data_IF_424059274419
#
_entry.id   IF_424059274419
#
_cell.length_a   1.000
_cell.length_b   1.000
_cell.length_c   1.000
_cell.angle_alpha   90.00
_cell.angle_beta   90.00
_cell.angle_gamma   90.00
#
_symmetry.space_group_name_H-M   'P 1'
#
loop_
_entity.id
_entity.type
_entity.pdbx_description
1 polymer ?
#
# COMPACT_ATOMS: atom_id res chain seq x y z
N UNK A 1 -7.00 -17.02 -5.02
CA UNK A 1 -5.99 -15.96 -4.35
C UNK A 1 -5.57 -15.11 -5.33
N UNK A 2 -4.59 -14.28 -4.41
CA UNK A 2 -4.49 -12.91 -5.28
C UNK A 2 -3.34 -12.45 -3.99
N UNK A 3 -2.13 -11.60 -4.98
CA UNK A 3 -1.46 -11.03 -3.90
C UNK A 3 -1.38 -9.46 -3.45
N UNK A 4 -1.12 -9.34 -2.52
CA UNK A 4 -1.38 -8.21 -1.63
C UNK A 4 0.25 -7.04 -0.66
N UNK A 5 -0.15 -6.30 -1.34
CA UNK A 5 0.90 -5.60 -0.70
C UNK A 5 0.96 -4.21 -0.45
N UNK A 6 0.97 -3.72 1.00
CA UNK A 6 0.60 -2.57 2.01
C UNK A 6 1.76 -2.25 1.77
N UNK A 7 1.40 -0.41 2.04
CA UNK A 7 1.97 0.69 2.12
C UNK A 7 1.72 1.35 3.51
N UNK A 8 2.33 1.88 4.33
CA UNK A 8 2.19 2.15 5.80
C UNK A 8 3.28 3.58 5.54
N UNK A 9 2.43 4.89 6.49
CA UNK A 9 4.08 5.46 7.11
C UNK A 9 5.00 4.41 7.67
N UNK A 10 6.19 5.31 7.55
CA UNK A 10 7.54 4.54 7.89
C UNK A 10 7.48 4.37 9.23
N UNK A 11 6.79 5.66 10.06
CA UNK A 11 6.32 5.97 11.88
C UNK A 11 5.44 4.41 11.91
N UNK A 12 4.42 3.94 11.50
CA UNK A 12 4.02 2.77 11.52
C UNK A 12 4.94 1.47 11.72
N UNK A 13 5.57 1.50 10.95
CA UNK A 13 7.01 0.68 10.83
C UNK A 13 7.90 0.65 12.33
N UNK A 14 7.98 1.59 12.71
CA UNK A 14 9.27 1.98 13.88
C UNK A 14 8.09 1.34 14.99
N UNK A 15 6.73 2.01 14.88
CA UNK A 15 5.88 1.42 15.80
C UNK A 15 5.96 -0.26 15.89
N UNK A 16 5.64 -0.93 14.95
CA UNK A 16 5.35 -2.48 15.31
C UNK A 16 6.65 -2.95 15.16
N UNK A 17 7.73 -2.91 14.98
CA UNK A 17 8.96 -3.15 14.94
C UNK A 17 9.14 -2.94 16.80
N UNK A 18 9.24 -1.70 17.38
CA UNK A 18 9.19 -1.25 19.27
C UNK A 18 7.88 -2.01 19.88
N UNK A 19 6.87 -2.28 18.99
CA UNK A 19 5.43 -2.96 19.79
C UNK A 19 5.89 -4.24 20.16
N UNK A 20 6.64 -5.00 19.34
CA UNK A 20 6.68 -6.51 19.47
C UNK A 20 5.54 -7.37 19.35
N UNK A 21 4.53 -6.84 18.13
CA UNK A 21 3.26 -7.24 19.23
C UNK A 21 2.50 -8.32 17.20
N UNK A 22 2.35 -9.55 17.60
CA UNK A 22 2.24 -10.04 16.13
C UNK A 22 0.73 -9.85 15.93
N UNK A 23 -0.21 -8.77 17.15
CA UNK A 23 -1.81 -8.66 15.91
C UNK A 23 -1.41 -7.04 16.16
N UNK A 24 -0.44 -6.43 15.48
CA UNK A 24 -0.30 -4.92 15.72
C UNK A 24 -1.40 -4.80 14.16
N UNK A 25 -1.36 -5.29 13.14
CA UNK A 25 -2.05 -5.13 11.97
C UNK A 25 -3.94 -5.40 12.51
N UNK A 26 -3.93 -5.87 13.26
CA UNK A 26 -5.24 -6.31 13.55
C UNK A 26 -6.01 -5.32 14.44
N UNK A 27 -5.27 -4.30 14.74
CA UNK A 27 -5.62 -2.79 15.96
C UNK A 27 -5.66 -1.95 14.76
N UNK A 28 -6.55 -1.31 13.76
CA UNK A 28 -6.40 -0.13 13.24
C UNK A 28 -5.85 1.38 13.34
N UNK A 29 -6.30 1.51 15.44
CA UNK A 29 -5.64 2.28 16.25
C UNK A 29 -3.85 2.41 16.23
N UNK A 30 -3.84 1.23 15.96
CA UNK A 30 -1.97 1.44 16.11
C UNK A 30 -1.15 1.46 14.42
N UNK A 31 -1.94 1.86 13.36
CA UNK A 31 -2.29 2.32 12.17
C UNK A 31 -1.99 3.99 12.34
N UNK A 32 -0.90 4.30 12.10
CA UNK A 32 -0.50 5.93 11.69
C UNK A 32 -1.84 6.69 10.08
N UNK A 33 -2.55 7.40 10.76
CA UNK A 33 -3.48 8.07 9.75
C UNK A 33 -2.31 8.76 8.69
N UNK A 34 -2.17 8.85 7.19
CA UNK A 34 -1.73 9.46 6.40
C UNK A 34 -2.57 10.81 6.74
N UNK A 35 -1.16 11.84 6.17
CA UNK A 35 -1.86 13.20 6.17
C UNK A 35 -2.77 13.39 4.93
N UNK A 36 -3.25 14.43 5.24
CA UNK A 36 -4.21 15.20 3.68
C UNK A 36 -3.49 15.36 2.58
N UNK A 37 -2.03 16.03 2.68
CA UNK A 37 -0.97 16.57 1.42
C UNK A 37 -0.46 14.86 1.43
N UNK A 38 -0.42 13.97 2.03
CA UNK A 38 0.48 12.57 1.55
C UNK A 38 -0.78 11.76 1.03
N UNK A 39 -1.83 11.84 1.28
CA UNK A 39 -2.86 11.40 0.51
C UNK A 39 -2.97 11.58 -0.57
N UNK A 40 -2.99 13.13 -1.19
CA UNK A 40 -3.28 13.45 -2.38
C UNK A 40 -2.16 13.55 -3.09
N UNK A 41 -1.00 13.66 -2.69
CA UNK A 41 0.23 12.85 -3.79
C UNK A 41 -0.10 11.64 -3.91
N UNK A 42 -0.16 10.24 -3.15
CA UNK A 42 -0.13 9.27 -3.26
C UNK A 42 -1.20 9.20 -4.36
N UNK A 43 -2.49 9.61 -4.09
CA UNK A 43 -3.92 9.69 -5.49
C UNK A 43 -3.03 10.23 -6.91
N UNK A 44 -2.06 11.57 -6.94
CA UNK A 44 -1.53 12.09 -8.18
C UNK A 44 -0.64 10.87 -8.40
N UNK A 45 0.16 10.18 -7.69
CA UNK A 45 1.05 9.58 -8.14
C UNK A 45 0.42 8.36 -9.00
N UNK A 46 -0.83 7.37 -8.01
CA UNK A 46 -1.65 6.75 -8.88
C UNK A 46 -2.07 7.05 -10.07
N UNK A 47 -2.46 8.17 -10.36
CA UNK A 47 -3.22 8.97 -11.63
C UNK A 47 -1.75 8.78 -12.56
N UNK A 48 -0.97 9.22 -12.38
CA UNK A 48 0.43 9.04 -13.13
C UNK A 48 0.69 7.87 -13.39
N UNK A 49 0.56 6.79 -12.42
CA UNK A 49 0.76 5.71 -13.00
C UNK A 49 -0.56 4.58 -14.15
N UNK A 50 -1.46 5.76 -14.52
CA UNK A 50 -2.56 5.41 -14.92
C UNK A 50 -3.65 4.58 -14.44
N UNK A 51 -3.43 4.10 -12.83
CA UNK A 51 -4.54 3.98 -12.02
C UNK A 51 -5.92 5.19 -12.54
N UNK A 52 -7.22 4.09 -12.25
CA UNK A 52 -8.43 4.89 -12.51
C UNK A 52 -8.90 4.65 -11.35
N UNK A 53 -9.91 6.07 -10.95
CA UNK A 53 -10.30 5.77 -9.82
C UNK A 53 -11.78 5.30 -10.22
N UNK A 54 -12.37 4.12 -9.71
CA UNK A 54 -13.60 3.16 -9.81
C UNK A 54 -14.44 3.13 -8.80
N UNK A 55 -13.84 3.80 -7.74
CA UNK A 55 -14.94 3.60 -6.30
C UNK A 55 -14.45 4.59 -5.27
N UNK A 56 -15.30 5.24 -4.50
CA UNK A 56 -15.21 6.15 -3.32
C UNK A 56 -16.09 5.38 -2.47
N UNK A 57 -15.48 5.12 -1.44
CA UNK A 57 -16.71 5.08 -0.09
C UNK A 57 -16.15 4.67 1.31
N UNK A 58 -16.49 4.80 2.03
CA UNK A 58 -16.04 5.21 3.74
C UNK A 58 -14.69 4.19 3.98
N UNK A 59 -14.26 3.14 3.33
CA UNK A 59 -13.20 2.48 3.24
C UNK A 59 -11.70 3.39 2.80
N UNK A 60 -12.36 3.93 1.04
CA UNK A 60 -11.48 4.89 1.18
C UNK A 60 -11.55 4.57 -0.77
N UNK A 61 -10.55 5.27 -1.19
CA UNK A 61 -10.82 5.81 -2.55
C UNK A 61 -10.15 4.35 -3.38
N UNK A 62 -10.84 3.53 -4.32
CA UNK A 62 -10.42 2.64 -4.78
C UNK A 62 -10.47 2.86 -6.38
N UNK A 63 -9.09 2.19 -7.16
CA UNK A 63 -8.53 2.36 -8.34
C UNK A 63 -8.66 1.33 -8.59
N UNK A 64 -8.11 0.83 -10.32
CA UNK A 64 -7.96 -0.25 -10.87
C UNK A 64 -7.56 0.30 -12.07
N UNK A 65 -6.23 -0.46 -12.41
CA UNK A 65 -5.81 -0.34 -13.41
C UNK A 65 -6.17 -0.92 -14.90
N UNK A 66 -6.05 -0.59 -15.95
CA UNK A 66 -6.15 -1.33 -16.85
C UNK A 66 -5.74 -2.15 -17.65
N UNK A 67 -4.27 -2.31 -17.19
CA UNK A 67 -3.74 -3.74 -17.58
C UNK A 67 -3.72 -4.36 -16.14
N UNK A 68 -3.61 -5.45 -16.71
CA UNK A 68 -4.02 -6.92 -15.27
C UNK A 68 -2.79 -6.77 -14.74
N UNK A 69 -1.69 -6.85 -15.44
CA UNK A 69 -0.60 -6.97 -14.48
C UNK A 69 -0.02 -5.81 -13.28
N UNK A 70 -0.84 -4.89 -13.24
CA UNK A 70 -0.65 -3.71 -12.30
C UNK A 70 -1.59 -3.59 -11.08
N UNK A 71 -3.32 -4.67 -11.33
CA UNK A 71 -4.02 -4.89 -10.47
C UNK A 71 -4.89 -3.84 -9.82
N UNK A 72 -5.26 -3.49 -8.79
CA UNK A 72 -6.47 -2.82 -7.96
C UNK A 72 -5.68 -1.91 -6.53
N UNK A 73 -5.87 -0.89 -6.65
CA UNK A 73 -5.51 -0.46 -5.50
C UNK A 73 -6.83 0.33 -4.13
N UNK A 74 -6.62 -0.04 -3.04
CA UNK A 74 -6.84 0.72 -2.08
C UNK A 74 -6.38 1.82 -1.35
N UNK A 75 -6.80 3.13 -1.88
CA UNK A 75 -6.05 4.62 -0.98
C UNK A 75 -6.77 4.52 -0.06
N UNK A 76 -6.43 4.05 1.57
CA UNK A 76 -7.97 4.47 2.55
C UNK A 76 -6.89 5.80 3.41
N UNK A 77 -7.32 6.16 4.03
CA UNK A 77 -6.74 7.31 5.09
C UNK A 77 -5.60 7.04 5.96
N UNK A 78 -5.58 5.34 6.10
CA UNK A 78 -4.43 4.45 7.10
C UNK A 78 -3.26 4.18 6.40
N UNK A 79 -3.28 3.44 4.94
CA UNK A 79 -2.97 2.09 4.12
C UNK A 79 -2.96 2.67 2.65
N UNK A 80 -2.16 2.43 2.00
CA UNK A 80 -2.74 1.99 0.75
C UNK A 80 -2.11 0.24 0.29
N UNK A 81 -3.62 -0.49 -0.32
CA UNK A 81 -3.31 -1.62 -0.68
C UNK A 81 -3.46 -1.98 -1.62
N UNK A 82 -2.47 -2.52 -2.47
CA UNK A 82 -2.10 -3.22 -3.32
C UNK A 82 -2.68 -4.66 -3.58
N UNK A 83 -3.50 -4.82 -4.52
CA UNK A 83 -3.63 -6.12 -4.56
C UNK A 83 -4.02 -6.92 -6.39
N UNK A 84 -2.98 -7.67 -6.39
CA UNK A 84 -2.42 -7.96 -7.74
C UNK A 84 -2.56 -9.64 -7.71
N UNK A 85 -3.06 -9.86 -9.45
CA UNK A 85 -3.19 -11.10 -9.54
C UNK A 85 -1.68 -12.29 -8.96
N UNK A 86 -2.07 -13.29 -9.50
CA UNK A 86 -0.74 -14.43 -8.83
C UNK A 86 0.51 -14.44 -9.88
N UNK A 87 0.17 -13.64 -10.98
CA UNK A 87 1.37 -14.20 -11.97
C UNK A 87 2.32 -13.41 -11.81
N UNK A 88 3.42 -13.92 -11.65
CA UNK A 88 4.70 -13.41 -11.66
C UNK A 88 4.91 -11.97 -12.10
N UNK A 89 4.67 -11.67 -13.22
CA UNK A 89 4.39 -10.42 -13.82
C UNK A 89 3.59 -9.50 -13.04
N UNK A 90 2.52 -9.46 -12.72
CA UNK A 90 1.76 -9.15 -11.49
C UNK A 90 2.32 -9.02 -10.20
N UNK A 91 2.21 -9.99 -9.61
CA UNK A 91 3.17 -9.54 -8.34
C UNK A 91 4.88 -8.96 -8.50
N UNK A 92 5.41 -8.99 -9.68
CA UNK A 92 6.45 -7.77 -9.55
C UNK A 92 6.31 -6.85 -10.13
N UNK A 93 5.77 -6.02 -10.84
CA UNK A 93 4.90 -4.74 -11.47
C UNK A 93 4.44 -3.79 -10.22
N UNK A 94 3.41 -4.74 -9.30
CA UNK A 94 2.96 -4.64 -7.79
C UNK A 94 3.96 -4.09 -7.20
N UNK A 95 5.12 -5.04 -6.62
CA UNK A 95 5.75 -4.71 -6.23
C UNK A 95 7.27 -3.42 -6.17
N UNK A 96 7.04 -3.48 -7.55
CA UNK A 96 7.78 -2.25 -8.48
C UNK A 96 7.26 -1.62 -8.14
N UNK A 97 6.02 -1.02 -8.04
CA UNK A 97 5.92 0.49 -7.87
C UNK A 97 5.08 0.50 -6.74
N UNK A 98 4.78 -0.49 -5.60
CA UNK A 98 5.15 -0.38 -4.43
C UNK A 98 6.08 0.17 -3.59
N UNK A 99 6.94 0.23 -3.94
CA UNK A 99 8.79 0.16 -3.77
C UNK A 99 8.91 1.54 -4.09
N UNK A 100 8.60 1.99 -5.55
CA UNK A 100 8.94 3.57 -5.65
C UNK A 100 8.22 4.44 -5.01
N UNK A 101 6.76 3.82 -4.28
CA UNK A 101 6.30 5.09 -3.36
C UNK A 101 6.99 5.21 -2.33
N UNK A 102 7.70 4.11 -2.08
CA UNK A 102 8.79 4.30 -0.68
C UNK A 102 10.26 5.27 -0.70
N UNK A 103 10.62 5.42 -1.98
CA UNK A 103 11.89 5.99 -2.05
C UNK A 103 11.93 7.18 -1.73
N UNK A 104 10.61 7.89 -1.48
CA UNK A 104 11.04 9.62 -0.17
C UNK A 104 10.90 9.50 1.08
N UNK A 105 10.85 7.75 1.67
CA UNK A 105 11.70 7.27 3.10
C UNK A 105 9.89 7.50 3.71
N UNK A 106 8.79 8.23 3.36
CA UNK A 106 7.77 8.64 4.02
C UNK A 106 6.94 7.43 4.47
N UNK A 107 6.97 6.72 3.50
CA UNK A 107 6.56 5.59 3.57
C UNK A 107 7.27 3.88 3.46
N UNK A 108 6.69 2.91 4.31
CA UNK A 108 7.35 1.44 4.05
C UNK A 108 6.48 0.80 3.74
N UNK A 109 6.60 -0.54 2.75
CA UNK A 109 6.35 -1.59 2.45
C UNK A 109 6.61 -2.16 3.10
N UNK A 110 4.77 -3.27 3.45
CA UNK A 110 4.89 -4.52 3.89
C UNK A 110 4.24 -5.43 2.79
N UNK A 111 4.76 -6.74 3.05
CA UNK A 111 4.47 -7.84 2.02
C UNK A 111 4.18 -9.10 3.04
N UNK A 112 2.57 -8.81 3.64
CA UNK A 112 2.01 -10.09 4.27
C UNK A 112 2.31 -11.42 4.24
N UNK A 113 2.23 -11.47 2.76
CA UNK A 113 2.88 -12.90 1.97
C UNK A 113 4.42 -13.56 2.52
N UNK A 114 5.39 -12.44 2.67
CA UNK A 114 6.67 -12.92 3.17
C UNK A 114 6.70 -12.01 4.74
N UNK A 115 5.79 -11.79 5.55
CA UNK A 115 5.76 -11.38 6.65
C UNK A 115 6.47 -10.36 6.76
N UNK A 116 7.19 -9.42 5.92
CA UNK A 116 8.24 -8.60 5.85
C UNK A 116 7.74 -7.47 5.63
N UNK A 117 8.56 -6.47 5.93
CA UNK A 117 8.78 -4.82 5.57
C UNK A 117 10.16 -5.18 4.43
N UNK A 118 9.95 -4.16 3.46
CA UNK A 118 11.14 -3.95 2.33
C UNK A 118 12.09 -2.90 3.57
N UNK A 119 13.39 -3.75 3.71
CA UNK A 119 14.34 -3.41 3.98
C UNK A 119 15.26 -2.98 2.60
N UNK A 120 16.01 -1.15 2.31
CA UNK A 120 16.24 -0.68 1.73
C UNK A 120 17.97 -0.99 2.09
#
# INVERSE_FOLDING_TARGET
MSYNIQLFRSETKEKEQTANDESFFDREDNLIPFEKQQISDLKERLLSYRYELVREDDSGLHFSHPDEDFGNVLLSGRGLYFRAGLSESSIFEVGMTASEFTDTGEFAKYDPQQEGWEEF
#
